data_IF_344474203865
#
_entry.id   IF_344474203865
#
_cell.length_a   1.000
_cell.length_b   1.000
_cell.length_c   1.000
_cell.angle_alpha   90.00
_cell.angle_beta   90.00
_cell.angle_gamma   90.00
#
_symmetry.space_group_name_H-M   'P 1'
#
loop_
_entity.id
_entity.type
_entity.pdbx_description
1 polymer ?
#
# COMPACT_ATOMS: atom_id res chain seq x y z
N UNK A 1 15.24 -8.74 5.25
CA UNK A 1 16.14 -7.41 5.25
C UNK A 1 15.47 -6.32 6.29
N UNK A 2 14.49 -5.78 5.90
CA UNK A 2 14.15 -4.60 7.18
C UNK A 2 14.69 -5.22 8.76
N UNK A 3 13.88 -6.53 9.19
CA UNK A 3 13.86 -6.95 10.11
C UNK A 3 15.62 -7.22 10.78
N UNK A 4 16.66 -7.29 10.02
CA UNK A 4 18.26 -7.12 10.12
C UNK A 4 18.35 -6.11 10.54
N UNK A 5 17.23 -5.02 10.66
CA UNK A 5 17.32 -3.52 11.40
C UNK A 5 16.53 -3.01 12.72
N UNK A 6 15.87 -4.35 13.12
CA UNK A 6 14.78 -4.20 14.45
C UNK A 6 13.54 -3.89 13.82
N UNK A 7 13.44 -3.98 12.91
CA UNK A 7 11.72 -3.63 12.34
C UNK A 7 10.98 -4.80 12.60
N UNK A 8 9.86 -4.04 12.98
CA UNK A 8 8.77 -5.26 13.08
C UNK A 8 7.87 -4.80 12.04
N UNK A 9 7.78 -6.04 10.97
CA UNK A 9 6.84 -6.02 10.23
C UNK A 9 5.36 -6.67 9.41
N UNK A 10 4.32 -5.95 9.41
CA UNK A 10 2.90 -6.17 8.81
C UNK A 10 2.08 -5.85 7.75
N UNK A 11 1.94 -7.00 7.04
CA UNK A 11 0.76 -7.10 5.96
C UNK A 11 -0.79 -6.80 6.68
N UNK A 12 -1.47 -5.75 5.99
CA UNK A 12 -3.34 -5.91 5.70
C UNK A 12 -4.32 -5.62 4.79
N UNK A 13 -4.80 -6.56 4.23
CA UNK A 13 -5.15 -6.93 3.56
C UNK A 13 -4.30 -7.87 2.23
N UNK A 14 -5.09 -7.22 0.69
CA UNK A 14 -4.79 -8.12 -0.43
C UNK A 14 -3.34 -8.78 -0.59
N UNK A 15 -3.42 -10.13 -0.30
CA UNK A 15 -1.77 -10.67 -0.74
C UNK A 15 -1.18 -10.75 -1.98
N UNK A 16 -2.34 -11.56 -2.75
CA UNK A 16 -2.39 -12.27 -4.10
C UNK A 16 -1.10 -12.64 -4.38
N UNK A 17 -0.03 -13.07 -3.80
CA UNK A 17 1.42 -13.87 -3.92
C UNK A 17 1.63 -15.49 -3.72
N UNK A 18 0.18 -16.03 -3.82
CA UNK A 18 0.23 -17.46 -3.06
C UNK A 18 -0.70 -17.66 -2.00
N UNK A 19 -1.58 -19.01 -2.27
CA UNK A 19 -2.33 -19.03 -1.12
C UNK A 19 -1.80 -20.60 -0.39
N UNK A 20 -0.89 -21.38 -0.69
CA UNK A 20 -0.69 -22.24 0.05
C UNK A 20 0.12 -21.50 1.56
N UNK A 21 0.63 -22.62 2.82
CA UNK A 21 1.15 -21.72 3.52
C UNK A 21 2.75 -21.50 3.62
N UNK A 22 3.64 -22.05 2.96
CA UNK A 22 4.45 -21.59 2.44
C UNK A 22 4.87 -20.57 2.01
N UNK A 23 3.46 -20.03 1.19
CA UNK A 23 3.49 -18.76 0.15
C UNK A 23 2.80 -17.59 0.91
N UNK A 24 2.40 -17.60 2.28
CA UNK A 24 1.94 -16.98 3.55
C UNK A 24 2.76 -15.30 3.46
N UNK A 25 2.65 -14.56 3.68
CA UNK A 25 3.51 -12.91 3.86
C UNK A 25 4.77 -13.38 4.72
N UNK A 26 3.83 -14.41 6.22
CA UNK A 26 4.99 -14.48 7.30
C UNK A 26 5.70 -15.19 7.20
N UNK A 27 5.48 -16.35 6.22
CA UNK A 27 6.89 -16.93 5.35
C UNK A 27 7.82 -16.24 4.49
N UNK A 28 7.68 -15.39 4.60
CA UNK A 28 8.43 -14.33 2.96
C UNK A 28 8.83 -12.87 3.76
N UNK A 29 8.96 -13.14 5.35
CA UNK A 29 9.22 -11.84 6.21
C UNK A 29 8.71 -10.48 7.05
N UNK A 30 7.41 -11.35 6.61
CA UNK A 30 6.21 -10.34 7.70
C UNK A 30 6.18 -10.87 8.77
N UNK A 31 5.87 -10.81 9.76
CA UNK A 31 5.77 -10.90 11.43
C UNK A 31 4.50 -11.41 11.46
N UNK A 32 3.97 -10.67 10.99
CA UNK A 32 2.10 -10.76 10.81
C UNK A 32 1.57 -10.22 9.60
N UNK A 33 0.39 -10.94 9.46
CA UNK A 33 -0.16 -11.22 8.42
C UNK A 33 -1.50 -11.30 8.32
N UNK A 34 -3.06 -9.80 8.01
CA UNK A 34 -4.27 -10.63 8.35
C UNK A 34 -4.55 -9.90 6.87
N UNK A 35 -5.31 -10.65 6.12
CA UNK A 35 -5.76 -10.23 4.80
C UNK A 35 -6.14 -11.89 3.95
N UNK A 36 -6.84 -11.29 2.85
CA UNK A 36 -7.50 -12.13 2.19
C UNK A 36 -6.49 -11.98 0.92
N UNK A 37 -6.20 -13.38 -0.08
CA UNK A 37 -5.19 -14.24 -0.66
C UNK A 37 -5.77 -13.90 -2.06
N UNK A 38 -6.89 -13.72 -2.52
CA UNK A 38 -7.02 -13.45 -3.99
C UNK A 38 -7.66 -12.32 -4.50
N UNK A 39 -8.00 -12.13 -5.64
CA UNK A 39 -8.79 -11.23 -6.11
C UNK A 39 -10.36 -11.10 -5.86
N UNK A 40 -11.41 -10.16 -5.40
CA UNK A 40 -12.30 -10.44 -5.18
C UNK A 40 -13.07 -10.99 -5.73
N UNK A 41 -13.38 -11.31 -6.71
CA UNK A 41 -13.85 -12.12 -8.09
C UNK A 41 -14.22 -13.30 -7.66
N UNK A 42 -12.67 -14.00 -7.13
CA UNK A 42 -12.45 -15.18 -7.16
C UNK A 42 -13.02 -15.79 -5.34
N UNK A 43 -13.33 -14.81 -4.08
CA UNK A 43 -13.61 -14.82 -3.08
C UNK A 43 -15.36 -14.61 -2.96
N UNK A 44 -15.76 -14.37 -3.97
CA UNK A 44 -17.49 -14.16 -4.29
C UNK A 44 -17.61 -15.52 -4.91
N UNK A 45 -17.20 -16.02 -6.22
CA UNK A 45 -17.42 -16.77 -7.13
C UNK A 45 -17.78 -18.32 -5.99
N UNK A 46 -18.08 -18.66 -5.02
CA UNK A 46 -18.65 -19.50 -4.04
C UNK A 46 -20.17 -19.26 -4.10
N UNK A 47 -20.65 -17.97 -4.15
CA UNK A 47 -21.77 -17.52 -4.22
C UNK A 47 -22.79 -17.12 -5.39
N UNK A 48 -22.05 -17.56 -6.68
CA UNK A 48 -22.62 -18.06 -7.50
C UNK A 48 -23.89 -18.53 -7.31
N UNK A 49 -24.66 -18.96 -8.37
CA UNK A 49 -25.83 -19.92 -8.13
C UNK A 49 -25.02 -21.22 -8.86
N UNK A 50 -24.04 -21.09 -10.22
CA UNK A 50 -24.20 -21.82 -11.15
C UNK A 50 -22.56 -22.90 -10.18
N UNK A 51 -22.09 -22.26 -9.36
CA UNK A 51 -20.75 -22.40 -8.74
C UNK A 51 -21.13 -24.20 -7.68
N UNK A 52 -20.21 -24.67 -7.96
CA UNK A 52 -19.92 -26.47 -7.85
C UNK A 52 -20.33 -26.70 -6.46
N UNK A 53 -20.99 -26.91 -6.04
CA UNK A 53 -21.45 -27.30 -4.32
C UNK A 53 -20.82 -28.37 -3.85
N UNK A 54 -20.53 -29.59 -4.55
CA UNK A 54 -19.76 -30.47 -3.90
C UNK A 54 -18.36 -30.43 -3.16
N UNK A 55 -18.07 -30.97 -2.00
CA UNK A 55 -17.51 -30.80 -1.15
C UNK A 55 -15.99 -30.99 -1.54
N UNK A 56 -15.84 -32.01 -2.31
CA UNK A 56 -14.49 -32.13 -3.66
C UNK A 56 -13.77 -30.99 -3.58
N UNK A 57 -14.76 -30.48 -4.61
CA UNK A 57 -14.53 -29.63 -5.65
C UNK A 57 -14.18 -28.31 -5.04
N UNK A 58 -15.25 -27.87 -3.32
CA UNK A 58 -14.72 -27.06 -2.37
C UNK A 58 -13.35 -27.10 -2.44
N UNK A 59 -12.98 -28.48 -1.80
CA UNK A 59 -11.58 -28.47 -1.14
C UNK A 59 -10.24 -28.66 -2.24
N UNK A 60 -10.64 -28.63 -3.53
CA UNK A 60 -9.59 -28.43 -4.08
C UNK A 60 -9.56 -27.78 -5.00
N UNK A 61 -10.68 -26.25 -4.65
CA UNK A 61 -10.48 -25.38 -6.27
C UNK A 61 -11.57 -24.33 -5.61
N UNK A 62 -12.23 -24.68 -4.24
CA UNK A 62 -12.58 -23.46 -3.33
C UNK A 62 -11.46 -22.22 -2.79
N UNK A 63 -12.14 -21.14 -2.76
CA UNK A 63 -10.80 -20.24 -2.26
C UNK A 63 -10.79 -20.03 -0.52
N UNK A 64 -9.71 -20.05 -0.24
CA UNK A 64 -9.71 -19.61 1.21
C UNK A 64 -10.32 -18.60 1.72
N UNK A 65 -10.04 -18.48 3.15
CA UNK A 65 -10.93 -17.44 3.62
C UNK A 65 -9.97 -16.19 3.67
N UNK A 66 -10.44 -15.76 4.46
CA UNK A 66 -9.34 -14.04 5.28
C UNK A 66 -8.38 -14.51 6.10
N UNK A 67 -6.73 -14.90 6.26
CA UNK A 67 -6.40 -15.58 6.76
C UNK A 67 -5.39 -14.53 7.84
N UNK A 68 -5.58 -14.88 8.56
CA UNK A 68 -4.33 -14.46 10.04
C UNK A 68 -3.34 -15.29 10.63
N UNK A 69 -1.88 -14.69 10.07
CA UNK A 69 -0.73 -15.59 10.38
C UNK A 69 0.12 -14.87 11.09
N UNK A 70 0.93 -15.17 11.68
CA UNK A 70 1.74 -15.09 12.35
C UNK A 70 3.29 -15.65 11.85
N UNK A 71 4.43 -15.41 12.01
CA UNK A 71 5.78 -15.38 12.03
C UNK A 71 6.56 -16.55 12.97
N UNK A 72 5.46 -17.26 14.19
CA UNK A 72 5.68 -17.85 14.89
C UNK A 72 5.20 -19.44 14.21
N UNK A 73 3.92 -19.48 13.05
CA UNK A 73 3.52 -20.12 12.55
C UNK A 73 2.36 -20.51 12.83
N UNK A 74 1.45 -19.77 13.05
CA UNK A 74 0.28 -19.64 13.95
C UNK A 74 -0.64 -18.75 12.50
N UNK A 75 -2.13 -19.86 11.97
CA UNK A 75 -2.21 -19.78 11.25
C UNK A 75 -3.81 -19.83 11.21
N UNK A 76 -4.91 -18.80 11.24
CA UNK A 76 -5.85 -18.89 11.13
C UNK A 76 -6.78 -18.37 9.94
N UNK A 77 -7.78 -19.21 9.47
CA UNK A 77 -8.47 -19.04 8.85
C UNK A 77 -10.12 -18.40 9.26
N UNK A 78 -9.97 -16.81 9.26
CA UNK A 78 -11.22 -16.67 9.92
C UNK A 78 -12.46 -16.37 8.77
N UNK A 79 -12.71 -17.01 8.01
CA UNK A 79 -13.89 -17.40 7.49
C UNK A 79 -13.85 -16.63 5.84
N UNK A 80 -14.98 -17.27 5.54
CA UNK A 80 -14.76 -16.69 3.72
C UNK A 80 -14.83 -15.43 3.81
N UNK A 81 -14.57 -14.78 2.59
CA UNK A 81 -14.83 -13.07 2.23
C UNK A 81 -15.70 -13.34 1.38
N UNK A 82 -16.93 -13.56 2.05
CA UNK A 82 -18.55 -13.20 1.44
C UNK A 82 -18.93 -11.50 0.73
N UNK A 83 -19.55 -11.99 0.02
CA UNK A 83 -20.12 -10.28 -0.51
C UNK A 83 -20.56 -9.59 0.30
N UNK A 84 -20.93 -9.66 1.31
CA UNK A 84 -21.43 -9.44 2.51
C UNK A 84 -20.45 -9.01 3.01
N UNK A 85 -19.71 -9.39 3.58
CA UNK A 85 -17.98 -9.31 4.30
C UNK A 85 -17.12 -7.97 3.59
N UNK A 86 -17.66 -8.24 2.24
CA UNK A 86 -16.95 -7.30 1.07
C UNK A 86 -17.03 -6.00 1.36
N UNK A 87 -18.12 -5.66 2.29
CA UNK A 87 -18.90 -4.37 2.46
C UNK A 87 -17.83 -3.37 3.54
N UNK A 88 -17.37 -4.34 4.53
CA UNK A 88 -16.75 -3.88 5.56
C UNK A 88 -15.27 -4.06 5.06
N UNK A 89 -15.10 -5.35 5.34
CA UNK A 89 -13.88 -5.85 5.28
C UNK A 89 -12.32 -5.19 5.11
N UNK A 90 -11.85 -4.32 4.54
CA UNK A 90 -11.20 -3.20 4.99
C UNK A 90 -10.95 -2.35 6.61
N UNK A 91 -12.06 -2.71 7.05
CA UNK A 91 -12.17 -1.64 8.07
C UNK A 91 -11.45 -2.70 8.97
N UNK A 92 -11.84 -4.16 9.02
CA UNK A 92 -10.70 -4.93 9.72
C UNK A 92 -9.41 -5.22 9.30
N UNK A 93 -9.35 -4.87 8.03
CA UNK A 93 -7.61 -4.53 7.95
C UNK A 93 -6.84 -2.88 8.44
N UNK A 94 -7.73 -2.37 8.30
CA UNK A 94 -7.23 -1.23 9.14
C UNK A 94 -7.32 -1.35 10.71
N UNK A 95 -8.24 -2.21 11.09
CA UNK A 95 -8.50 -2.15 12.72
C UNK A 95 -7.25 -3.06 12.94
N UNK A 96 -6.53 -3.86 12.37
CA UNK A 96 -5.39 -4.83 12.73
C UNK A 96 -4.39 -3.92 12.44
N UNK A 97 -4.44 -2.98 11.16
CA UNK A 97 -3.16 -1.93 10.79
C UNK A 97 -2.77 -0.79 12.44
N UNK A 98 -4.59 -0.59 13.12
CA UNK A 98 -3.68 0.20 14.10
C UNK A 98 -3.67 -0.23 15.23
N UNK A 99 -3.92 -1.64 15.65
CA UNK A 99 -3.38 -2.05 16.72
C UNK A 99 -2.04 -2.69 16.54
N UNK A 100 -1.71 -3.15 15.16
CA UNK A 100 -0.09 -3.32 14.70
C UNK A 100 0.71 -1.55 15.05
N UNK A 101 0.59 -0.63 14.48
CA UNK A 101 1.05 0.71 14.90
C UNK A 101 0.87 0.74 16.28
N UNK A 102 0.35 0.58 17.54
CA UNK A 102 0.37 0.76 18.54
C UNK A 102 1.28 -0.15 19.36
N UNK A 103 0.95 -1.17 19.28
CA UNK A 103 2.42 -2.15 19.81
C UNK A 103 3.48 -2.26 19.19
N UNK A 104 3.28 -1.84 18.01
CA UNK A 104 4.91 -1.25 17.95
C UNK A 104 4.86 0.25 18.73
N UNK A 105 4.72 0.81 18.27
CA UNK A 105 4.97 2.13 19.39
C UNK A 105 4.73 1.90 20.95
N UNK A 106 4.39 1.28 21.49
CA UNK A 106 4.66 0.53 22.76
C UNK A 106 5.71 -0.01 23.31
N UNK A 107 6.06 -1.03 22.62
CA UNK A 107 7.85 -1.78 22.59
C UNK A 107 8.54 -0.81 21.91
N UNK A 108 8.53 0.45 21.89
CA UNK A 108 9.44 1.18 20.85
C UNK A 108 10.16 0.64 19.61
N UNK A 109 9.61 0.01 18.95
CA UNK A 109 10.30 -0.74 17.73
C UNK A 109 9.76 0.28 16.70
N UNK A 110 11.10 0.12 15.30
CA UNK A 110 10.41 1.03 14.09
C UNK A 110 9.66 -0.17 13.54
N UNK A 111 8.53 0.43 12.57
CA UNK A 111 7.68 -0.80 12.31
C UNK A 111 7.71 -0.68 10.59
N UNK A 112 7.51 -1.75 9.89
CA UNK A 112 7.30 -1.41 8.40
C UNK A 112 5.44 -1.92 8.29
N UNK A 113 4.40 -1.07 7.60
CA UNK A 113 3.41 -1.52 7.76
C UNK A 113 2.88 -1.48 6.21
N UNK A 114 2.28 -2.46 5.38
CA UNK A 114 2.20 -2.43 4.46
C UNK A 114 0.35 -2.76 4.01
N UNK A 115 -0.16 -1.39 4.22
CA UNK A 115 -1.46 -1.43 3.95
C UNK A 115 -2.02 -1.98 2.98
N UNK A 116 -2.66 -3.16 2.35
CA UNK A 116 -2.99 -3.10 1.01
C UNK A 116 -4.88 -3.50 0.66
N UNK A 117 -5.68 -2.43 1.08
CA UNK A 117 -6.89 -2.18 0.88
C UNK A 117 -7.48 -3.08 -0.69
N UNK A 118 -8.36 -3.35 -0.40
CA UNK A 118 -9.28 -4.51 -1.52
C UNK A 118 -10.14 -3.42 -2.05
N UNK A 119 -10.49 -1.96 -1.75
CA UNK A 119 -10.89 -1.03 -2.59
C UNK A 119 -9.71 -0.59 -3.42
N UNK A 120 -10.13 -0.07 -4.49
CA UNK A 120 -10.60 -0.18 -5.67
C UNK A 120 -10.40 -1.24 -6.59
N UNK A 121 -10.15 -2.33 -6.32
CA UNK A 121 -10.49 -3.53 -7.00
C UNK A 121 -12.43 -3.39 -7.60
N UNK A 122 -12.26 -3.68 -8.45
CA UNK A 122 -13.60 -4.24 -9.26
C UNK A 122 -14.13 -4.99 -8.46
N UNK A 123 -15.78 -5.58 -8.74
CA UNK A 123 -16.44 -6.14 -7.69
C UNK A 123 -16.61 -5.50 -6.33
N UNK A 124 -16.79 -4.07 -6.60
CA UNK A 124 -17.39 -2.88 -5.11
C UNK A 124 -18.63 -3.56 -5.02
N UNK A 125 -18.61 -4.19 -3.52
CA UNK A 125 -19.68 -3.84 -2.79
C UNK A 125 -19.59 -3.00 -1.52
N UNK A 126 -20.61 -1.86 -1.32
CA UNK A 126 -20.04 -1.06 -0.69
C UNK A 126 -21.10 -1.00 0.65
N UNK A 127 -21.10 -0.75 2.12
CA UNK A 127 -21.45 -0.62 3.13
C UNK A 127 -22.84 0.38 2.65
N UNK A 128 -24.27 0.48 3.23
CA UNK A 128 -25.01 1.23 3.40
C UNK A 128 -24.89 3.09 3.29
N UNK A 129 -23.90 3.90 4.26
CA UNK A 129 -23.28 4.92 4.46
C UNK A 129 -21.94 5.02 3.54
N UNK A 130 -21.72 4.43 3.01
CA UNK A 130 -20.50 4.56 1.95
C UNK A 130 -21.25 5.53 0.30
N UNK A 131 -22.81 5.19 0.41
CA UNK A 131 -23.27 5.05 -1.19
C UNK A 131 -23.25 6.88 -1.12
N UNK A 132 -23.27 7.46 -2.30
CA UNK A 132 -23.87 8.76 -2.41
C UNK A 132 -23.03 9.60 -1.75
N UNK A 133 -21.77 9.33 -1.23
CA UNK A 133 -20.97 10.36 -0.72
C UNK A 133 -19.81 11.11 -1.34
N UNK A 134 -19.22 10.68 -3.00
CA UNK A 134 -18.64 11.38 -3.46
C UNK A 134 -19.52 12.12 -4.12
N UNK A 135 -18.79 13.42 -4.67
CA UNK A 135 -19.26 14.79 -5.02
C UNK A 135 -19.05 14.61 -6.46
N UNK A 136 -18.44 13.35 -7.28
CA UNK A 136 -18.70 13.24 -8.67
C UNK A 136 -19.60 11.51 -8.99
N UNK A 137 -20.15 11.51 -7.52
CA UNK A 137 -20.81 10.16 -7.70
C UNK A 137 -20.50 8.67 -8.22
N UNK A 138 -21.50 7.58 -8.35
CA UNK A 138 -21.07 6.17 -8.66
C UNK A 138 -20.39 5.45 -7.64
N UNK A 139 -20.19 4.18 -7.98
CA UNK A 139 -20.17 3.32 -7.39
C UNK A 139 -18.29 3.26 -6.98
N UNK A 140 -17.28 3.90 -7.79
CA UNK A 140 -15.86 3.76 -7.65
C UNK A 140 -15.85 5.23 -6.88
N UNK A 141 -16.61 6.32 -6.71
CA UNK A 141 -16.26 7.30 -6.74
C UNK A 141 -16.35 7.56 -4.94
N UNK A 142 -17.88 6.99 -4.77
CA UNK A 142 -18.30 6.47 -3.10
C UNK A 142 -17.10 5.55 -2.70
N UNK A 143 -16.74 4.63 -3.49
CA UNK A 143 -15.68 3.63 -2.43
C UNK A 143 -14.04 4.92 -2.53
N UNK A 144 -13.92 5.32 -3.09
CA UNK A 144 -12.80 5.93 -3.29
C UNK A 144 -12.53 7.10 -2.29
N UNK A 145 -13.94 6.98 -1.77
CA UNK A 145 -14.21 8.58 -0.35
C UNK A 145 -14.10 7.93 0.69
N UNK A 146 -14.45 6.23 0.58
CA UNK A 146 -14.33 5.30 1.28
C UNK A 146 -12.87 4.61 2.19
N UNK A 147 -12.17 4.61 1.59
CA UNK A 147 -10.62 3.80 0.84
C UNK A 147 -9.56 5.56 0.96
N UNK A 148 -9.90 6.83 1.34
CA UNK A 148 -9.38 8.41 1.14
C UNK A 148 -9.64 8.36 2.73
N UNK A 149 -10.69 8.14 3.35
CA UNK A 149 -10.99 8.20 4.89
C UNK A 149 -10.21 7.35 6.00
N UNK A 150 -9.63 5.74 4.93
CA UNK A 150 -9.08 4.88 5.50
C UNK A 150 -7.73 5.08 5.48
N UNK A 151 -7.46 6.42 5.11
CA UNK A 151 -5.88 6.58 4.89
C UNK A 151 -5.86 7.82 5.26
N UNK A 152 -6.53 8.41 5.97
CA UNK A 152 -6.72 9.41 6.67
C UNK A 152 -7.33 9.13 8.30
N UNK A 153 -7.20 7.99 8.20
CA UNK A 153 -7.31 7.60 9.63
C UNK A 153 -5.84 6.76 10.36
N UNK A 154 -5.58 6.51 9.21
CA UNK A 154 -3.79 6.24 9.11
C UNK A 154 -3.14 7.04 9.44
N UNK A 155 -3.16 8.41 8.98
CA UNK A 155 -2.24 9.46 9.11
C UNK A 155 -2.60 9.77 10.62
N UNK A 156 -3.89 9.98 10.75
CA UNK A 156 -4.35 10.69 12.22
C UNK A 156 -3.85 9.93 12.92
N UNK A 157 -3.72 8.90 12.70
CA UNK A 157 -2.98 7.50 13.76
C UNK A 157 -1.25 8.03 14.24
N UNK A 158 -0.75 8.57 12.94
CA UNK A 158 0.99 8.63 13.10
C UNK A 158 1.16 10.16 14.03
N UNK A 159 -0.23 11.27 13.86
CA UNK A 159 -0.22 12.94 14.45
C UNK A 159 -0.28 12.29 15.62
N UNK A 160 -1.37 11.59 16.31
CA UNK A 160 -1.99 11.30 17.53
C UNK A 160 -0.78 10.82 18.54
N UNK A 161 -0.06 9.77 17.58
CA UNK A 161 0.91 9.07 18.60
C UNK A 161 2.36 9.75 18.50
N UNK A 162 2.54 11.51 17.95
CA UNK A 162 3.60 12.20 17.59
C UNK A 162 5.21 11.53 16.92
N UNK A 163 4.49 10.48 15.78
CA UNK A 163 5.35 10.07 15.25
C UNK A 163 5.46 10.30 13.55
N UNK A 164 4.34 10.96 13.33
CA UNK A 164 4.34 11.36 11.78
C UNK A 164 6.16 11.78 11.46
N UNK A 165 6.87 12.81 12.27
CA UNK A 165 8.18 13.23 11.87
C UNK A 165 9.20 12.07 11.41
N UNK A 166 8.62 11.30 12.08
CA UNK A 166 9.53 9.92 12.15
C UNK A 166 9.08 8.51 10.81
N UNK A 167 8.33 8.73 10.37
CA UNK A 167 7.40 7.46 9.87
C UNK A 167 7.41 8.60 8.17
N UNK A 168 7.85 7.67 7.65
CA UNK A 168 7.65 7.39 5.59
C UNK A 168 5.89 6.91 5.73
N UNK A 169 5.93 7.98 4.63
CA UNK A 169 4.37 7.57 3.98
C UNK A 169 4.31 7.07 2.84
N UNK A 170 3.59 5.96 2.04
CA UNK A 170 3.52 6.28 0.79
C UNK A 170 2.03 5.80 -0.07
N UNK A 171 1.88 6.57 -0.64
CA UNK A 171 0.61 5.86 -1.45
C UNK A 171 0.54 5.90 -2.70
N UNK A 172 0.61 4.83 -3.28
CA UNK A 172 0.31 4.16 -4.84
C UNK A 172 -0.83 3.29 -5.15
N UNK A 173 -0.75 2.85 -6.46
CA UNK A 173 -1.49 1.42 -6.77
C UNK A 173 -0.87 0.57 -7.17
N UNK A 174 -1.11 -0.36 -7.44
CA UNK A 174 -0.45 -2.15 -8.22
C UNK A 174 -0.37 -1.63 -9.57
N UNK A 175 -1.29 -0.96 -10.36
CA UNK A 175 -1.79 -0.86 -11.79
C UNK A 175 -2.69 0.27 -12.06
N UNK A 176 -2.46 0.37 -13.30
CA UNK A 176 -3.37 1.99 -13.79
C UNK A 176 -5.18 1.74 -13.70
N UNK A 177 -6.23 2.03 -13.82
CA UNK A 177 -7.50 1.75 -13.74
C UNK A 177 -7.74 0.62 -15.08
N UNK A 178 -8.74 0.02 -14.39
CA UNK A 178 -9.87 -1.45 -15.22
C UNK A 178 -10.41 -0.41 -15.42
N UNK A 179 -10.89 0.13 -16.85
CA UNK A 179 -11.92 0.79 -17.62
C UNK A 179 -12.99 0.34 -18.25
N UNK A 180 -12.73 -1.20 -18.77
CA UNK A 180 -13.69 -1.63 -19.45
C UNK A 180 -15.11 -2.08 -18.45
N UNK A 181 -14.66 -2.42 -17.25
CA UNK A 181 -15.55 -2.80 -16.25
C UNK A 181 -16.48 -1.72 -15.83
N UNK A 182 -16.79 0.12 -16.58
CA UNK A 182 -16.91 1.08 -16.02
C UNK A 182 -19.18 0.24 -15.99
N UNK A 183 -19.35 0.66 -14.67
CA UNK A 183 -19.31 1.80 -14.07
C UNK A 183 -18.51 1.84 -12.47
N UNK A 184 -18.45 0.38 -11.78
CA UNK A 184 -17.77 -0.43 -11.34
C UNK A 184 -16.25 0.29 -11.16
N UNK A 185 -14.84 0.34 -12.31
CA UNK A 185 -14.04 -0.07 -12.76
C UNK A 185 -13.75 2.33 -12.87
N UNK A 186 -12.63 2.40 -12.54
CA UNK A 186 -11.99 3.81 -12.85
C UNK A 186 -11.40 3.95 -14.04
N UNK A 187 -11.54 5.42 -13.89
CA UNK A 187 -11.06 6.48 -15.35
C UNK A 187 -9.65 6.80 -14.84
N UNK A 188 -8.95 6.64 -16.30
CA UNK A 188 -7.49 7.65 -16.20
C UNK A 188 -7.21 8.66 -17.70
N UNK A 189 -6.61 9.46 -17.84
CA UNK A 189 -6.42 10.24 -18.68
C UNK A 189 -5.10 10.03 -20.03
N UNK A 190 -4.97 8.48 -19.39
CA UNK A 190 -3.64 7.60 -19.99
C UNK A 190 -4.59 6.90 -21.19
N UNK A 191 -3.82 6.69 -22.39
CA UNK A 191 -4.19 5.91 -23.35
C UNK A 191 -3.90 4.05 -22.87
N UNK A 192 -4.62 3.49 -22.84
CA UNK A 192 -5.05 2.12 -22.26
C UNK A 192 -5.37 2.22 -20.82
N UNK A 193 -5.26 0.76 -20.48
CA UNK A 193 -6.16 0.24 -18.70
C UNK A 193 -5.05 -1.43 -18.49
N UNK A 194 -5.51 -1.11 -17.20
CA UNK A 194 -5.35 -2.37 -16.61
C UNK A 194 -5.28 -3.55 -18.03
N UNK A 195 -4.28 -4.75 -17.65
CA UNK A 195 -3.62 -5.87 -18.71
C UNK A 195 -3.08 -4.79 -19.91
N UNK A 196 -2.85 -3.34 -20.24
CA UNK A 196 -2.22 -3.30 -21.25
C UNK A 196 -0.64 -2.13 -21.11
N UNK A 197 0.02 -2.69 -22.17
CA UNK A 197 1.44 -1.96 -22.02
C UNK A 197 1.11 -0.08 -22.55
N UNK A 198 0.01 0.52 -22.93
CA UNK A 198 0.21 1.88 -22.69
C UNK A 198 -0.01 2.36 -21.11
N UNK A 199 0.63 3.53 -21.28
CA UNK A 199 0.36 4.85 -19.83
C UNK A 199 -0.36 4.58 -18.80
N UNK A 200 -1.87 4.25 -19.67
CA UNK A 200 -2.88 4.10 -18.66
C UNK A 200 -3.38 2.71 -18.03
N UNK A 201 -1.99 1.50 -17.98
CA UNK A 201 -2.08 0.06 -17.68
C UNK A 201 -1.26 0.13 -16.47
N UNK A 202 0.16 1.43 -16.59
CA UNK A 202 1.21 0.90 -15.32
C UNK A 202 1.53 2.61 -14.57
N UNK A 203 1.04 3.36 -15.25
CA UNK A 203 1.24 4.91 -14.88
C UNK A 203 0.41 5.05 -13.65
N UNK A 204 0.76 4.71 -12.73
CA UNK A 204 0.14 5.44 -11.26
C UNK A 204 0.12 6.36 -10.08
N UNK A 205 -0.89 7.05 -9.53
CA UNK A 205 -0.32 7.84 -8.60
C UNK A 205 0.55 7.62 -7.73
N UNK A 206 1.71 8.16 -7.38
CA UNK A 206 2.31 8.24 -6.23
C UNK A 206 2.67 9.69 -5.31
N UNK A 207 2.57 9.33 -3.99
CA UNK A 207 2.52 10.24 -3.04
C UNK A 207 3.42 10.26 -1.90
N UNK A 208 4.51 10.85 -1.66
CA UNK A 208 5.38 10.48 -0.34
C UNK A 208 5.21 11.46 0.75
N UNK A 209 5.05 11.26 1.80
CA UNK A 209 5.45 12.35 2.91
C UNK A 209 6.11 11.21 3.90
N UNK A 210 7.36 12.45 4.51
CA UNK A 210 8.31 12.19 5.22
C UNK A 210 8.59 13.42 5.72
N UNK A 211 7.74 14.44 7.01
CA UNK A 211 7.53 15.46 6.90
C UNK A 211 9.30 16.20 7.65
N UNK A 212 10.32 15.19 8.45
CA UNK A 212 11.46 15.98 9.36
C UNK A 212 12.12 15.78 8.06
N UNK A 213 11.99 15.75 6.63
CA UNK A 213 13.07 15.48 5.50
C UNK A 213 12.97 15.78 4.22
N UNK A 214 11.62 15.73 3.88
CA UNK A 214 10.81 15.98 2.68
C UNK A 214 10.20 16.91 2.83
N UNK A 215 10.11 18.35 2.02
CA UNK A 215 9.34 19.49 2.11
C UNK A 215 8.09 19.04 1.42
N UNK A 216 6.88 19.68 2.22
CA UNK A 216 5.67 19.47 1.50
C UNK A 216 5.07 20.61 0.29
N UNK A 217 4.36 19.65 -0.44
CA UNK A 217 3.84 20.42 -1.98
C UNK A 217 4.83 20.30 -2.76
N UNK A 218 5.89 19.68 -3.07
CA UNK A 218 6.58 19.51 -4.35
C UNK A 218 6.06 18.69 -4.86
N UNK A 219 6.07 18.39 -6.39
CA UNK A 219 5.99 17.92 -7.63
C UNK A 219 7.24 17.45 -7.51
N UNK A 220 7.36 16.39 -8.48
CA UNK A 220 8.72 15.51 -8.73
C UNK A 220 8.32 15.05 -10.35
N UNK A 221 8.62 15.40 -11.31
CA UNK A 221 8.38 14.54 -12.47
C UNK A 221 9.55 13.85 -13.01
N UNK A 222 10.69 13.47 -12.52
CA UNK A 222 11.28 11.75 -12.19
C UNK A 222 10.87 10.78 -12.90
N UNK A 223 11.45 10.05 -13.49
CA UNK A 223 10.75 8.57 -13.90
C UNK A 223 10.99 7.87 -12.16
N UNK A 224 10.26 6.73 -11.77
CA UNK A 224 10.64 6.29 -10.65
C UNK A 224 9.39 4.96 -10.79
N UNK A 225 9.59 3.80 -10.63
CA UNK A 225 8.63 2.65 -10.31
C UNK A 225 9.06 1.76 -9.22
N UNK A 226 7.74 1.20 -9.23
CA UNK A 226 7.42 0.33 -7.50
C UNK A 226 9.22 -0.80 -7.03
N UNK A 227 9.70 -0.93 -7.82
CA UNK A 227 11.11 -1.52 -7.82
C UNK A 227 12.09 -0.93 -7.04
N UNK A 228 11.86 0.79 -7.04
CA UNK A 228 12.73 1.82 -6.10
C UNK A 228 12.25 1.87 -5.15
N UNK A 229 11.55 1.25 -4.31
CA UNK A 229 11.04 1.53 -3.13
C UNK A 229 11.74 0.51 -2.18
N UNK A 230 11.76 -0.25 -2.41
CA UNK A 230 12.82 -1.35 -1.78
C UNK A 230 14.34 -0.81 -1.16
N UNK A 231 14.92 -0.48 -2.39
CA UNK A 231 15.90 0.09 -1.84
C UNK A 231 16.27 1.38 -1.36
N UNK A 232 15.02 2.49 -1.51
CA UNK A 232 14.77 3.89 -0.83
C UNK A 232 14.18 3.33 0.94
N UNK A 233 13.75 1.98 1.11
CA UNK A 233 13.34 2.04 2.39
C UNK A 233 14.37 1.54 3.30
N UNK A 234 15.16 0.70 2.63
CA UNK A 234 16.27 0.20 3.03
C UNK A 234 17.65 1.31 3.59
N UNK A 235 17.92 2.32 2.72
CA UNK A 235 18.36 3.40 2.66
C UNK A 235 17.66 4.50 4.04
N UNK A 236 16.54 4.65 3.79
CA UNK A 236 15.93 5.51 4.60
C UNK A 236 16.35 4.66 6.68
N UNK A 237 16.55 3.15 6.36
CA UNK A 237 16.84 2.45 7.29
C UNK A 237 18.28 2.27 7.78
N UNK A 238 19.09 3.36 6.89
CA UNK A 238 20.64 3.06 7.31
C UNK A 238 21.32 1.86 6.18
N UNK A 239 20.73 1.20 5.09
CA UNK A 239 21.55 0.70 4.65
C UNK A 239 21.02 1.04 3.02
N UNK A 240 22.64 1.27 2.52
CA UNK A 240 22.34 2.60 1.39
C UNK A 240 22.69 1.64 0.48
N UNK A 241 24.01 0.35 0.79
CA UNK A 241 24.34 -0.43 0.17
C UNK A 241 23.48 -1.78 -0.32
N UNK A 242 22.45 -2.40 0.19
CA UNK A 242 21.83 -3.64 -0.32
C UNK A 242 21.67 -3.81 -1.50
N UNK A 243 21.86 -3.20 -2.76
CA UNK A 243 21.84 -3.47 -3.72
C UNK A 243 22.79 -3.71 -4.26
N UNK A 244 24.27 -3.70 -3.80
CA UNK A 244 25.69 -4.58 -3.99
C UNK A 244 25.88 -5.25 -3.28
N UNK A 245 25.25 -5.32 -2.47
CA UNK A 245 25.35 -6.21 -1.13
C UNK A 245 24.69 -7.64 -1.71
N UNK A 246 23.23 -7.83 -1.80
CA UNK A 246 23.07 -8.63 -2.69
C UNK A 246 23.23 -9.27 -4.25
N UNK A 247 24.00 -7.95 -4.87
CA UNK A 247 24.56 -8.73 -6.29
C UNK A 247 26.00 -9.48 -6.07
N UNK A 248 26.87 -9.07 -4.85
CA UNK A 248 28.08 -9.98 -4.57
C UNK A 248 27.28 -11.18 -3.98
N UNK A 249 25.92 -10.91 -3.16
CA UNK A 249 25.85 -12.65 -2.16
C UNK A 249 26.22 -11.86 -0.91
N UNK A 250 24.85 -11.91 -0.16
CA UNK A 250 25.29 -11.69 1.50
C UNK A 250 23.79 -12.60 2.05
N UNK A 251 23.98 -12.52 3.53
CA UNK A 251 23.34 -13.24 4.68
C UNK A 251 21.78 -12.10 5.12
N UNK A 252 20.87 -12.69 4.91
CA UNK A 252 20.09 -11.34 5.88
C UNK A 252 18.80 -12.12 6.09
N UNK A 253 18.33 -12.26 7.40
CA UNK A 253 18.00 -13.08 8.08
C UNK A 253 18.14 -14.39 8.29
N UNK A 254 19.28 -14.79 8.44
CA UNK A 254 19.77 -16.12 8.36
C UNK A 254 19.67 -16.97 7.14
N UNK A 255 19.20 -16.19 5.85
CA UNK A 255 19.30 -16.79 4.87
C UNK A 255 20.42 -16.13 3.83
N UNK A 256 20.70 -16.88 2.79
CA UNK A 256 21.68 -16.04 1.73
C UNK A 256 20.44 -16.21 0.50
N UNK A 257 21.61 -15.00 -0.05
CA UNK A 257 20.93 -14.05 -1.45
C UNK A 257 21.87 -14.28 -2.08
N UNK A 258 21.87 -14.09 -3.60
CA UNK A 258 22.32 -14.18 -4.49
C UNK A 258 21.50 -12.98 -5.33
N UNK A 259 21.26 -11.99 -5.56
CA UNK A 259 20.07 -11.45 -6.61
C UNK A 259 20.33 -9.87 -6.67
N UNK A 260 19.70 -9.64 -7.97
CA UNK A 260 19.66 -8.19 -8.18
C UNK A 260 18.73 -7.71 -7.89
N UNK A 261 18.81 -6.44 -7.04
CA UNK A 261 17.44 -5.68 -7.47
C UNK A 261 17.52 -4.22 -8.23
N UNK A 262 16.39 -4.04 -8.89
CA UNK A 262 17.19 -3.46 -10.58
C UNK A 262 15.98 -1.96 -9.84
N UNK A 263 15.78 -1.52 -8.67
CA UNK A 263 15.48 -0.12 -8.32
C UNK A 263 16.65 0.56 -7.88
N UNK A 264 16.61 1.90 -7.50
CA UNK A 264 17.12 2.74 -7.36
C UNK A 264 16.81 3.82 -5.75
N UNK A 265 17.55 3.80 -5.05
CA UNK A 265 17.74 4.87 -4.17
C UNK A 265 16.79 6.50 -4.16
N UNK A 266 15.69 6.26 -4.18
CA UNK A 266 15.31 7.83 -4.55
C UNK A 266 15.12 8.66 -3.37
N UNK A 267 15.64 8.70 -2.02
CA UNK A 267 15.98 9.99 -1.04
C UNK A 267 16.64 10.87 -1.41
N UNK A 268 18.08 10.80 -2.20
CA UNK A 268 18.38 11.79 -2.15
C UNK A 268 17.55 12.86 -3.44
N UNK A 269 16.95 12.75 -4.50
CA UNK A 269 16.18 12.78 -5.59
C UNK A 269 15.20 13.97 -4.60
N UNK A 270 14.15 13.06 -3.66
CA UNK A 270 12.97 13.54 -2.81
C UNK A 270 13.62 14.83 -2.23
N UNK A 271 14.76 14.79 -0.87
CA UNK A 271 15.55 15.14 -0.25
C UNK A 271 16.36 16.47 -1.04
N UNK A 272 16.83 16.33 -2.07
CA UNK A 272 17.47 17.14 -2.33
C UNK A 272 16.75 18.59 -3.06
N UNK A 273 15.64 18.04 -3.92
CA UNK A 273 14.98 19.28 -3.80
C UNK A 273 14.50 20.18 -2.72
N UNK A 274 14.77 19.95 -1.67
CA UNK A 274 14.77 20.64 -0.19
C UNK A 274 15.57 21.91 -0.41
N UNK A 275 16.72 21.52 -0.94
CA UNK A 275 18.39 22.74 -0.43
C UNK A 275 17.84 23.26 -1.81
N UNK A 276 17.58 23.33 -2.95
CA UNK A 276 17.45 24.20 -3.90
C UNK A 276 16.40 24.94 -3.60
N UNK A 277 15.17 25.00 -2.79
CA UNK A 277 14.38 25.27 -2.69
C UNK A 277 14.48 26.52 -1.46
N UNK A 278 15.44 25.93 -0.65
CA UNK A 278 15.71 26.75 0.80
C UNK A 278 16.63 27.53 0.68
N UNK A 279 17.17 27.01 -0.79
CA UNK A 279 18.66 28.68 -1.11
C UNK A 279 17.77 29.42 -1.68
N UNK A 280 17.24 29.25 -2.53
CA UNK A 280 16.51 30.20 -3.56
C UNK A 280 15.76 31.17 -2.29
N UNK A 281 14.96 30.77 -1.49
CA UNK A 281 14.15 31.54 -0.42
C UNK A 281 15.60 32.64 0.52
N UNK A 282 16.77 31.93 0.62
CA UNK A 282 17.74 32.26 1.64
C UNK A 282 18.61 33.30 0.81
N UNK A 283 18.79 33.60 -0.66
CA UNK A 283 19.81 34.07 -1.21
C UNK A 283 19.01 35.34 -2.46
N UNK A 284 17.65 35.09 -2.28
CA UNK A 284 17.10 36.50 -3.39
C UNK A 284 16.45 37.67 -2.70
N UNK A 285 17.03 38.57 -2.77
CA UNK A 285 15.92 40.40 -2.95
C UNK A 285 15.11 40.22 -3.83
N UNK A 286 14.62 39.36 -4.63
CA UNK A 286 13.76 38.62 -5.09
C UNK A 286 12.30 38.79 -4.63
N UNK A 287 12.20 38.28 -2.98
CA UNK A 287 10.93 37.94 -2.94
C UNK A 287 9.64 39.02 -2.72
N UNK A 288 9.65 40.23 -3.41
CA UNK A 288 8.99 41.13 -3.41
C UNK A 288 8.19 40.75 -4.96
N UNK A 289 8.65 39.85 -5.73
CA UNK A 289 7.97 39.83 -7.31
C UNK A 289 6.90 38.86 -7.22
N UNK A 290 6.27 37.95 -6.15
CA UNK A 290 5.05 36.64 -6.29
C UNK A 290 4.66 36.62 -4.82
N UNK A 291 4.14 37.79 -4.12
CA UNK A 291 3.28 37.80 -3.21
C UNK A 291 2.23 38.90 -3.51
N UNK A 292 1.47 38.17 -4.05
CA UNK A 292 -0.03 39.36 -3.72
C UNK A 292 -1.17 37.69 -3.66
N UNK A 293 -2.01 38.18 -2.24
CA UNK A 293 -2.69 37.10 -2.01
C UNK A 293 -4.35 36.92 -3.01
N UNK A 294 -4.45 35.74 -3.39
CA UNK A 294 -5.76 35.45 -4.06
C UNK A 294 -6.76 34.82 -2.58
N UNK A 295 -6.79 35.62 -1.41
CA UNK A 295 -8.98 35.67 -0.89
C UNK A 295 -9.69 35.21 -2.24
N UNK A 296 -10.94 34.81 -2.02
CA UNK A 296 -11.94 34.70 -2.94
C UNK A 296 -12.52 35.01 -4.61
N UNK A 297 -12.59 33.66 -4.79
CA UNK A 297 -14.24 33.66 -5.53
C UNK A 297 -14.91 32.18 -5.01
#
# INVERSE_FOLDING_TARGET
>A
MLKDKGYVTGQFGKNHLGDRDEQLPTQHGFDEFFGNLYHLNAEEEPEHPDYPKGEEFKKRFGPRGVIHSYADGRIEDTGALTIKRMETVDEEFLDASLAFIDKAHKENKPFFLWFNATRMHVWTHLKEESKGVSLRGGLYGDGLVEHDNMVGVLLDKLDDLEIADNTIVIYTTDNGAEKWSWPDGGASRFKGEKNTTWEGGFRVPAMIRYPAKIPAGQVVNEIAAHNDWGPTFLAAAGEDKIVERLKQGTTLDGKEYKVHLDGYNLLPKLIELSLLLRMIMRTGHVSRLFMEPMMEI
#
